data_IF_238555901168
#
_entry.id   IF_238555901168
#
_cell.length_a   1.000
_cell.length_b   1.000
_cell.length_c   1.000
_cell.angle_alpha   90.00
_cell.angle_beta   90.00
_cell.angle_gamma   90.00
#
_symmetry.space_group_name_H-M   'P 1'
#
loop_
_entity.id
_entity.type
_entity.pdbx_description
1 polymer ?
#
# COMPACT_ATOMS: atom_id res chain seq x y z
N UNK A 1 14.29 25.99 8.91
CA UNK A 1 14.47 24.96 8.06
C UNK A 1 12.78 24.66 7.71
N UNK A 2 12.49 24.75 6.31
CA UNK A 2 11.05 24.21 5.81
C UNK A 2 10.43 23.02 6.23
N UNK A 3 9.05 22.73 6.89
CA UNK A 3 9.01 21.61 7.56
C UNK A 3 8.22 20.79 6.33
N UNK A 4 9.31 19.86 6.27
CA UNK A 4 9.53 18.56 4.84
C UNK A 4 7.77 17.46 5.55
N UNK A 5 7.39 17.22 4.28
CA UNK A 5 6.29 16.39 4.65
C UNK A 5 7.00 14.93 4.78
N UNK A 6 6.12 14.40 5.70
CA UNK A 6 6.87 13.15 6.23
C UNK A 6 6.53 11.60 5.13
N UNK A 7 6.89 11.10 4.53
CA UNK A 7 6.55 10.44 3.28
C UNK A 7 6.77 9.37 3.60
N UNK A 8 5.57 7.93 3.43
CA UNK A 8 5.60 7.10 4.45
C UNK A 8 4.89 5.73 3.26
N UNK A 9 6.03 5.03 2.26
CA UNK A 9 5.77 4.17 1.40
C UNK A 9 5.05 2.87 1.61
N UNK A 10 3.89 2.37 1.12
CA UNK A 10 3.24 0.99 1.38
C UNK A 10 4.44 0.03 0.85
N UNK A 11 4.78 -1.17 2.06
CA UNK A 11 5.62 -2.00 1.50
C UNK A 11 4.87 -3.59 1.67
N UNK A 12 5.35 -4.44 0.15
CA UNK A 12 4.75 -5.52 -0.04
C UNK A 12 5.86 -6.51 -0.06
N UNK A 13 5.60 -7.48 1.24
CA UNK A 13 6.66 -8.26 1.73
C UNK A 13 6.43 -9.96 0.48
N UNK A 14 5.37 -9.91 -0.65
CA UNK A 14 5.32 -10.82 -1.24
C UNK A 14 6.35 -11.43 -2.55
N UNK A 15 7.53 -11.03 -1.87
CA UNK A 15 8.61 -10.90 -2.96
C UNK A 15 9.31 -11.87 -2.78
N UNK A 16 8.99 -13.63 -2.39
CA UNK A 16 9.44 -14.79 -1.99
C UNK A 16 8.82 -15.57 -1.73
N UNK A 17 8.78 -16.79 -2.11
CA UNK A 17 7.53 -18.53 -2.18
C UNK A 17 7.80 -18.75 -0.67
N UNK A 18 6.09 -18.99 -0.16
CA UNK A 18 5.86 -19.55 0.65
C UNK A 18 5.07 -20.69 0.89
N UNK A 19 5.03 -21.45 1.08
CA UNK A 19 4.15 -23.09 1.17
C UNK A 19 2.16 -22.84 0.08
N UNK A 20 2.27 -21.78 1.40
CA UNK A 20 0.61 -21.43 1.08
C UNK A 20 0.48 -20.93 -0.04
N UNK A 21 1.19 -20.33 -1.08
CA UNK A 21 1.08 -19.25 -2.34
C UNK A 21 1.54 -20.76 -3.18
N UNK A 22 2.68 -21.37 -2.70
CA UNK A 22 3.48 -22.40 -3.61
C UNK A 22 1.81 -23.70 -4.31
N UNK A 23 1.07 -24.21 -2.95
CA UNK A 23 0.38 -24.95 -3.30
C UNK A 23 -1.12 -24.31 -4.00
N UNK A 24 -1.27 -23.31 -4.21
CA UNK A 24 -2.17 -22.80 -4.57
C UNK A 24 -1.87 -21.88 -5.93
N UNK A 25 -0.72 -21.17 -6.31
CA UNK A 25 -0.82 -20.63 -7.65
C UNK A 25 0.79 -21.55 -8.41
N UNK A 26 0.95 -22.47 -7.58
CA UNK A 26 2.29 -23.54 -8.53
C UNK A 26 3.51 -22.71 -7.98
N UNK A 27 4.20 -24.00 -7.72
CA UNK A 27 5.85 -24.09 -6.51
C UNK A 27 6.85 -22.84 -7.42
N UNK A 28 7.08 -22.15 -6.52
CA UNK A 28 7.72 -21.18 -6.51
C UNK A 28 7.62 -19.53 -7.04
N UNK A 29 5.82 -19.36 -6.19
CA UNK A 29 4.92 -18.18 -6.86
C UNK A 29 5.56 -17.24 -5.84
N UNK A 30 5.84 -16.18 -6.23
CA UNK A 30 5.85 -14.80 -6.40
C UNK A 30 5.34 -13.49 -6.97
N UNK A 31 4.79 -12.14 -6.65
CA UNK A 31 4.38 -11.58 -7.30
C UNK A 31 5.05 -11.30 -8.29
N UNK A 32 6.38 -11.21 -8.68
CA UNK A 32 7.03 -11.28 -10.26
C UNK A 32 6.19 -12.57 -10.84
N UNK A 33 5.53 -13.59 -10.55
CA UNK A 33 5.19 -14.74 -11.55
C UNK A 33 3.93 -13.13 -12.02
N UNK A 34 3.35 -12.90 -11.51
CA UNK A 34 1.78 -11.91 -12.21
C UNK A 34 2.26 -11.20 -13.27
N UNK A 35 3.84 -10.24 -12.58
CA UNK A 35 4.20 -9.23 -13.07
C UNK A 35 5.37 -9.64 -14.38
N UNK A 36 5.59 -10.90 -14.31
CA UNK A 36 6.73 -11.65 -16.25
C UNK A 36 5.39 -12.12 -16.80
N UNK A 37 4.46 -12.61 -16.14
CA UNK A 37 3.55 -13.26 -17.27
C UNK A 37 2.47 -11.81 -17.99
N UNK A 38 2.60 -10.84 -17.59
CA UNK A 38 1.79 -10.15 -17.78
C UNK A 38 1.79 -9.17 -19.53
N UNK A 39 0.71 -9.17 -19.68
CA UNK A 39 0.83 -8.97 -21.57
C UNK A 39 -0.03 -7.56 -21.82
N UNK A 40 0.15 -6.70 -22.59
CA UNK A 40 -0.45 -5.74 -23.50
C UNK A 40 -2.01 -5.94 -23.84
N UNK A 41 -2.65 -5.25 -23.11
CA UNK A 41 -4.47 -5.85 -23.67
C UNK A 41 -4.72 -4.69 -24.77
N UNK A 42 -4.05 -3.69 -24.84
CA UNK A 42 -4.37 -3.07 -26.47
C UNK A 42 -2.91 -2.19 -26.79
N UNK A 43 -3.12 -1.37 -28.13
CA UNK A 43 -2.06 -0.92 -28.14
C UNK A 43 -1.74 0.22 -27.62
N UNK A 44 -0.41 0.73 -27.35
CA UNK A 44 0.20 1.19 -26.30
C UNK A 44 -0.16 1.43 -24.88
N UNK A 45 -0.26 -0.08 -24.53
CA UNK A 45 -0.80 -0.26 -23.22
C UNK A 45 0.86 -0.87 -22.28
N UNK A 46 1.80 -0.51 -21.84
CA UNK A 46 2.71 -1.02 -21.38
C UNK A 46 2.78 -2.12 -20.18
N UNK A 47 2.83 -3.26 -20.51
CA UNK A 47 3.20 -4.70 -19.64
C UNK A 47 3.85 -5.41 -20.86
N UNK A 48 4.72 -6.00 -19.96
CA UNK A 48 4.94 -6.23 -18.57
C UNK A 48 5.86 -4.81 -18.13
N UNK A 49 5.58 -4.22 -16.85
CA UNK A 49 6.65 -3.50 -16.70
C UNK A 49 8.09 -4.58 -15.94
N UNK A 50 8.80 -3.77 -16.03
CA UNK A 50 10.22 -4.56 -16.25
C UNK A 50 11.52 -4.03 -14.99
N UNK A 51 11.78 -4.30 -13.83
CA UNK A 51 12.37 -3.60 -13.03
C UNK A 51 14.09 -3.53 -13.80
N UNK A 52 14.64 -2.40 -12.82
CA UNK A 52 15.82 -1.82 -13.48
C UNK A 52 16.91 -2.18 -12.95
N UNK A 53 16.91 -1.71 -11.91
CA UNK A 53 18.25 -1.91 -10.92
C UNK A 53 18.48 -2.81 -10.12
N UNK A 54 17.14 -3.16 -9.52
CA UNK A 54 17.28 -4.42 -8.19
C UNK A 54 16.87 -5.88 -9.32
N UNK A 55 16.17 -5.85 -10.48
CA UNK A 55 15.80 -7.22 -11.27
C UNK A 55 14.89 -7.67 -10.53
N UNK A 56 14.57 -9.25 -10.79
CA UNK A 56 13.26 -9.47 -10.24
C UNK A 56 14.06 -10.90 -9.20
N UNK A 57 14.30 -9.74 -8.01
CA UNK A 57 14.97 -9.75 -6.76
C UNK A 57 13.97 -10.69 -5.83
N UNK A 58 14.55 -11.06 -4.69
CA UNK A 58 14.49 -11.85 -3.31
C UNK A 58 13.90 -11.21 -2.06
N UNK A 59 13.17 -10.80 -1.49
CA UNK A 59 12.81 -10.11 -0.63
C UNK A 59 13.73 -11.03 1.33
N UNK A 60 14.26 -12.44 0.94
CA UNK A 60 15.22 -12.28 1.79
C UNK A 60 16.06 -12.24 1.94
N UNK A 61 16.44 -11.45 0.59
CA UNK A 61 18.51 -11.59 0.54
C UNK A 61 18.22 -10.17 1.26
N UNK A 62 19.38 -9.76 2.02
CA UNK A 62 19.24 -8.58 3.02
C UNK A 62 19.71 -7.45 2.15
N UNK A 63 20.51 -7.94 0.71
CA UNK A 63 21.27 -6.89 0.21
C UNK A 63 20.35 -6.13 -0.77
N UNK A 64 19.02 -6.79 -0.83
CA UNK A 64 18.16 -6.21 -1.77
C UNK A 64 17.29 -5.22 -0.70
N UNK A 65 16.88 -5.70 0.45
CA UNK A 65 16.39 -4.91 1.49
C UNK A 65 16.92 -3.40 1.86
N UNK A 66 18.66 -3.31 2.01
CA UNK A 66 19.63 -2.50 2.01
C UNK A 66 19.20 -1.79 1.04
N UNK A 67 19.26 -2.13 -0.50
CA UNK A 67 19.63 -1.35 -1.84
C UNK A 67 18.09 -0.57 -1.92
N UNK A 68 16.95 -1.31 -1.45
CA UNK A 68 15.85 -0.66 -1.27
C UNK A 68 15.65 0.52 -0.02
N UNK A 69 15.84 0.28 0.97
CA UNK A 69 16.03 1.29 1.88
C UNK A 69 16.66 2.58 1.67
N UNK A 70 18.51 2.19 0.79
CA UNK A 70 19.15 3.56 0.44
C UNK A 70 18.48 4.01 -0.95
N UNK A 71 17.98 3.48 -1.94
CA UNK A 71 17.16 4.40 -2.70
C UNK A 71 16.09 5.12 -1.94
N UNK A 72 15.03 4.02 -1.46
CA UNK A 72 14.00 5.19 -0.83
C UNK A 72 14.28 6.30 -0.18
N UNK A 73 15.91 6.27 0.85
CA UNK A 73 16.35 7.28 1.80
C UNK A 73 16.55 8.39 0.65
N UNK A 74 17.40 7.98 -0.34
CA UNK A 74 18.33 8.75 -1.24
C UNK A 74 16.92 9.92 -1.79
N UNK A 75 15.57 9.24 -2.34
CA UNK A 75 14.56 9.83 -2.78
C UNK A 75 13.85 10.59 -1.93
N UNK A 76 14.01 10.34 -0.91
CA UNK A 76 13.04 11.25 0.87
C UNK A 76 12.19 10.58 0.64
N UNK A 77 11.64 9.53 0.95
CA UNK A 77 11.06 8.64 1.42
C UNK A 77 11.61 8.68 2.94
N UNK A 78 10.56 8.65 4.14
CA UNK A 78 10.92 8.54 5.49
C UNK A 78 11.03 7.27 5.71
N UNK A 79 10.32 6.73 5.73
CA UNK A 79 9.64 4.85 6.20
C UNK A 79 8.99 4.17 5.25
N UNK A 80 9.23 2.73 5.42
CA UNK A 80 8.68 1.86 4.73
C UNK A 80 7.06 1.72 5.62
N UNK A 81 5.87 1.10 5.26
CA UNK A 81 4.31 0.89 6.11
C UNK A 81 4.76 -0.65 5.36
N UNK A 82 5.44 -1.86 6.32
CA UNK A 82 5.20 -2.80 5.49
C UNK A 82 3.44 -3.68 5.73
N UNK A 83 3.30 -4.03 5.04
CA UNK A 83 1.74 -5.09 5.09
C UNK A 83 2.38 -6.25 6.27
N UNK A 84 1.75 -6.42 7.42
CA UNK A 84 1.69 -7.47 8.18
C UNK A 84 0.10 -7.96 7.92
N UNK A 85 0.48 -9.54 8.10
CA UNK A 85 -1.00 -10.64 7.94
C UNK A 85 -1.14 -11.18 9.08
N UNK A 86 -2.27 -10.59 9.63
CA UNK A 86 -2.47 -11.53 10.74
C UNK A 86 -3.77 -12.43 10.68
N UNK A 87 -4.18 -13.92 10.84
CA UNK A 87 -5.35 -14.52 10.84
C UNK A 87 -5.61 -15.05 11.70
N UNK A 88 -6.00 -14.03 12.93
CA UNK A 88 -6.50 -15.27 14.22
C UNK A 88 -5.23 -15.92 14.86
N UNK A 89 -4.01 -15.69 14.96
CA UNK A 89 -3.03 -16.72 15.36
C UNK A 89 -2.06 -17.31 14.40
N UNK A 90 -2.27 -17.25 12.90
CA UNK A 90 -1.76 -17.87 12.33
C UNK A 90 -1.11 -16.36 11.42
N UNK A 91 0.52 -16.48 11.18
CA UNK A 91 0.88 -15.00 10.22
C UNK A 91 1.49 -15.43 8.69
N UNK A 92 0.99 -14.66 7.77
CA UNK A 92 2.13 -15.07 6.04
C UNK A 92 2.75 -13.80 5.93
N UNK A 93 4.02 -14.39 4.99
CA UNK A 93 4.67 -13.19 4.35
C UNK A 93 5.25 -12.65 5.30
N UNK A 94 5.64 -13.10 6.40
CA UNK A 94 6.26 -12.09 7.63
C UNK A 94 7.63 -12.55 7.35
N UNK A 95 7.91 -13.55 6.96
CA UNK A 95 9.75 -13.77 7.10
C UNK A 95 10.92 -12.40 6.21
N UNK A 96 10.49 -11.81 5.64
CA UNK A 96 11.26 -10.66 5.77
C UNK A 96 11.15 -9.84 6.41
N UNK A 97 10.06 -9.11 7.02
CA UNK A 97 9.88 -8.16 8.19
C UNK A 97 10.60 -8.55 9.08
N UNK A 98 10.51 -9.73 10.16
CA UNK A 98 10.97 -10.78 10.82
C UNK A 98 12.34 -10.62 10.98
N UNK A 99 13.50 -10.66 9.55
CA UNK A 99 14.53 -10.40 9.42
C UNK A 99 14.89 -9.15 10.14
N UNK A 100 14.36 -8.54 9.35
CA UNK A 100 14.59 -6.89 9.85
C UNK A 100 14.66 -6.43 11.05
N UNK A 101 13.48 -6.55 11.59
CA UNK A 101 13.07 -6.50 13.18
C UNK A 101 14.61 -7.15 13.86
N UNK A 102 14.73 -8.74 13.40
CA UNK A 102 15.78 -9.41 14.29
C UNK A 102 17.13 -8.84 13.98
N UNK A 103 17.31 -8.86 12.87
CA UNK A 103 18.86 -8.23 12.72
C UNK A 103 19.01 -6.87 12.66
N UNK A 104 17.88 -6.25 12.91
CA UNK A 104 18.21 -4.21 13.41
C UNK A 104 19.08 -3.84 11.74
N UNK A 105 18.78 -4.37 10.59
CA UNK A 105 19.44 -3.90 9.42
C UNK A 105 18.36 -4.48 8.34
N UNK A 106 17.62 -3.48 6.98
CA UNK A 106 18.33 -1.82 7.46
C UNK A 106 18.23 -1.15 8.55
N UNK A 107 18.75 -0.38 8.54
CA UNK A 107 18.44 0.90 9.72
C UNK A 107 18.14 1.84 9.18
N UNK A 108 16.46 1.81 8.91
CA UNK A 108 15.39 2.51 8.09
C UNK A 108 14.15 2.22 8.34
N UNK A 109 13.40 3.83 9.33
CA UNK A 109 12.18 3.68 10.02
C UNK A 109 11.13 2.85 9.44
N UNK A 110 9.99 2.64 10.17
CA UNK A 110 9.41 1.77 9.59
C UNK A 110 7.96 1.75 10.37
N UNK A 111 6.77 1.29 10.10
CA UNK A 111 5.45 0.93 10.36
C UNK A 111 4.54 -0.14 10.11
N UNK A 112 3.68 -0.66 10.71
CA UNK A 112 3.05 -1.89 10.31
C UNK A 112 1.38 -1.36 9.73
N UNK A 113 1.23 -2.05 8.60
CA UNK A 113 -0.36 -2.15 8.27
C UNK A 113 -0.39 -3.82 8.26
N UNK A 114 -1.85 -3.85 9.01
CA UNK A 114 -2.62 -5.24 9.69
C UNK A 114 -3.38 -5.06 7.81
N UNK A 115 -3.44 -6.21 7.08
CA UNK A 115 -3.82 -6.27 6.20
C UNK A 115 -4.98 -7.14 6.06
N UNK A 116 -5.87 -6.80 6.59
CA UNK A 116 -6.82 -7.72 7.23
C UNK A 116 -8.13 -8.06 6.16
N UNK A 117 -7.35 -8.67 4.74
CA UNK A 117 -8.20 -8.65 3.65
C UNK A 117 -8.64 -10.80 4.10
N UNK A 118 -9.45 -10.83 3.33
CA UNK A 118 -9.52 -12.58 3.18
C UNK A 118 -8.94 -12.67 1.72
N UNK A 119 -7.73 -13.71 1.83
CA UNK A 119 -7.32 -13.92 0.53
C UNK A 119 -8.02 -15.33 0.08
N UNK A 120 -8.89 -14.66 -1.16
CA UNK A 120 -9.84 -15.86 -2.01
C UNK A 120 -9.23 -15.85 -3.20
N UNK A 121 -10.21 -16.79 -3.90
CA UNK A 121 -9.24 -16.30 -5.22
C UNK A 121 -10.19 -15.63 -6.60
N UNK A 122 -10.88 -14.76 -5.69
CA UNK A 122 -11.94 -13.29 -6.28
C UNK A 122 -10.58 -12.62 -7.53
N UNK A 123 -9.66 -12.27 -6.92
CA UNK A 123 -8.66 -11.60 -7.70
C UNK A 123 -7.98 -12.74 -8.88
N UNK A 124 -8.20 -13.86 -9.05
CA UNK A 124 -7.88 -14.42 -9.90
C UNK A 124 -8.75 -15.51 -10.72
N UNK A 125 -10.23 -14.95 -10.51
CA UNK A 125 -11.39 -15.96 -11.03
C UNK A 125 -11.61 -16.73 -10.51
N UNK A 126 -11.30 -17.64 -9.31
CA UNK A 126 -11.69 -18.62 -8.75
C UNK A 126 -12.69 -18.07 -7.31
N UNK A 127 -13.68 -17.83 -7.49
CA UNK A 127 -14.18 -17.14 -6.01
C UNK A 127 -14.78 -18.12 -5.07
N UNK A 128 -14.65 -19.74 -5.48
CA UNK A 128 -15.05 -20.46 -3.75
C UNK A 128 -13.89 -21.24 -3.47
N UNK A 129 -13.25 -21.17 -4.07
CA UNK A 129 -11.91 -21.19 -3.37
C UNK A 129 -11.02 -19.78 -2.47
N UNK A 130 -11.27 -20.38 -0.81
CA UNK A 130 -10.08 -19.41 0.16
C UNK A 130 -9.22 -20.26 0.39
N UNK A 131 -7.94 -19.36 0.38
CA UNK A 131 -6.90 -19.59 0.62
C UNK A 131 -6.59 -19.34 2.34
N UNK A 132 -6.92 -18.50 2.31
CA UNK A 132 -6.95 -18.10 3.93
C UNK A 132 -8.24 -16.88 4.41
N UNK A 133 -8.62 -17.89 5.28
CA UNK A 133 -9.92 -16.42 5.72
C UNK A 133 -9.56 -15.50 7.02
N UNK A 134 -9.98 -14.18 6.52
CA UNK A 134 -10.04 -13.03 7.82
C UNK A 134 -10.98 -13.36 8.34
N UNK A 135 -10.33 -13.85 9.55
CA UNK A 135 -11.36 -13.85 11.13
C UNK A 135 -10.95 -12.98 12.21
N UNK A 136 -12.13 -12.55 13.43
CA UNK A 136 -11.74 -12.03 14.55
C UNK A 136 -12.90 -12.44 15.52
N UNK A 137 -11.81 -13.55 16.00
CA UNK A 137 -12.53 -14.07 17.22
C UNK A 137 -12.58 -13.49 18.58
N UNK A 138 -11.89 -12.23 18.91
CA UNK A 138 -12.15 -11.73 19.52
C UNK A 138 -11.25 -11.21 20.98
N UNK A 139 -11.56 -10.81 22.30
CA UNK A 139 -10.77 -10.22 22.82
C UNK A 139 -9.29 -11.07 23.00
N UNK A 140 -8.95 -12.02 23.22
CA UNK A 140 -7.60 -13.17 23.30
C UNK A 140 -7.27 -12.90 21.82
N UNK A 141 -7.39 -13.14 21.10
CA UNK A 141 -7.06 -13.05 19.69
C UNK A 141 -6.95 -11.45 19.52
N UNK A 142 -7.01 -10.58 19.72
CA UNK A 142 -6.54 -9.17 19.80
C UNK A 142 -5.48 -8.63 21.06
N UNK A 143 -5.40 -9.34 21.64
CA UNK A 143 -4.62 -9.31 22.93
C UNK A 143 -3.37 -9.82 22.31
N UNK A 144 -3.48 -11.09 21.92
CA UNK A 144 -2.50 -12.16 21.10
C UNK A 144 -1.76 -11.36 19.67
N UNK A 145 -2.26 -10.34 19.24
CA UNK A 145 -2.30 -9.54 17.53
C UNK A 145 -1.45 -7.69 18.48
N UNK A 146 -1.84 -8.11 19.51
CA UNK A 146 -1.41 -7.20 20.10
C UNK A 146 0.39 -6.90 20.64
N UNK A 147 0.48 -8.27 21.46
CA UNK A 147 1.24 -8.87 21.78
C UNK A 147 2.66 -9.66 21.07
N UNK A 148 2.26 -9.56 19.70
CA UNK A 148 3.44 -10.17 18.35
C UNK A 148 3.63 -8.82 17.71
N UNK A 149 2.92 -7.58 18.04
CA UNK A 149 3.17 -6.37 16.95
C UNK A 149 4.20 -5.73 18.30
N UNK A 150 4.26 -5.97 19.66
CA UNK A 150 4.82 -5.34 20.36
C UNK A 150 6.41 -5.04 20.48
N UNK A 151 7.33 -6.06 20.26
CA UNK A 151 8.43 -6.06 20.00
C UNK A 151 8.90 -4.69 18.48
N UNK A 152 7.84 -4.71 17.65
CA UNK A 152 8.53 -4.08 16.37
C UNK A 152 7.86 -2.48 17.43
N UNK A 153 6.80 -2.06 17.92
CA UNK A 153 6.52 -1.06 18.42
C UNK A 153 7.64 -0.40 19.64
N UNK A 154 8.15 -1.37 20.19
CA UNK A 154 9.61 -0.82 20.90
C UNK A 154 10.64 -0.60 20.42
N UNK A 155 10.78 -1.06 18.99
CA UNK A 155 12.01 -0.56 17.50
C UNK A 155 12.15 0.43 17.69
N UNK A 156 13.26 1.18 17.95
CA UNK A 156 14.22 2.57 18.15
C UNK A 156 13.41 3.28 16.47
N UNK A 157 13.76 2.16 15.72
CA UNK A 157 13.30 2.89 14.16
C UNK A 157 11.80 2.88 13.87
N UNK A 158 10.75 2.86 14.94
CA UNK A 158 9.53 2.47 14.98
C UNK A 158 8.54 3.89 14.67
N UNK A 159 7.89 4.24 13.68
CA UNK A 159 7.30 4.93 13.33
C UNK A 159 6.60 5.76 14.42
N UNK A 160 6.25 7.21 14.94
CA UNK A 160 5.45 7.60 15.91
C UNK A 160 4.83 8.81 15.54
N UNK A 161 3.66 8.98 16.18
CA UNK A 161 3.11 10.51 16.12
C UNK A 161 2.79 11.07 16.99
N UNK A 162 3.30 11.71 17.68
CA UNK A 162 3.46 12.51 19.22
C UNK A 162 3.86 11.40 20.17
N UNK A 163 4.82 10.47 19.82
CA UNK A 163 5.41 9.70 20.56
C UNK A 163 4.78 8.16 20.99
N UNK A 164 3.69 8.20 20.31
CA UNK A 164 2.31 7.12 20.05
C UNK A 164 3.17 6.32 18.76
N UNK A 165 2.91 5.13 18.96
CA UNK A 165 3.47 3.87 17.30
C UNK A 165 2.50 4.39 16.99
N UNK A 166 2.85 4.38 15.40
CA UNK A 166 1.73 4.70 14.24
C UNK A 166 1.40 3.03 13.88
N UNK A 167 0.25 2.51 13.82
CA UNK A 167 -0.22 1.48 13.51
C UNK A 167 -1.58 1.18 12.35
N UNK A 168 -1.12 1.24 10.80
CA UNK A 168 -2.37 0.96 9.95
C UNK A 168 -3.72 -0.12 9.73
N UNK A 169 -4.69 -0.45 9.81
CA UNK A 169 -5.68 -1.23 9.42
C UNK A 169 -6.03 -0.92 8.12
N UNK A 170 -5.88 -1.95 7.17
CA UNK A 170 -6.26 -2.11 6.44
C UNK A 170 -7.77 -1.77 5.76
N UNK A 171 -8.77 -2.39 6.50
CA UNK A 171 -10.25 -2.86 6.23
C UNK A 171 -10.63 -2.43 7.31
N UNK A 172 -10.70 -1.30 8.31
CA UNK A 172 -11.17 -1.19 9.68
C UNK A 172 -12.87 -1.84 10.26
N UNK A 173 -12.98 -1.33 8.60
CA UNK A 173 -15.14 -1.46 8.47
C UNK A 173 -15.18 -3.20 8.80
N UNK A 174 -14.31 -4.03 8.54
CA UNK A 174 -14.65 -5.40 8.44
C UNK A 174 -14.32 -6.14 9.78
N UNK A 175 -13.59 -5.42 10.64
CA UNK A 175 -13.71 -5.67 11.88
C UNK A 175 -14.94 -5.48 12.98
N UNK A 176 -15.15 -6.46 13.19
CA UNK A 176 -16.57 -6.86 14.12
C UNK A 176 -16.43 -5.96 15.42
N UNK A 177 -17.12 -5.27 15.60
CA UNK A 177 -17.08 -3.84 17.12
C UNK A 177 -15.44 -3.73 16.93
N UNK A 178 -14.87 -3.11 15.89
CA UNK A 178 -14.05 -2.38 15.74
C UNK A 178 -13.49 -1.45 17.58
N UNK A 179 -14.41 -0.20 17.59
CA UNK A 179 -14.10 0.32 18.99
C UNK A 179 -13.90 -0.66 20.21
N UNK A 180 -14.18 -2.17 20.23
CA UNK A 180 -13.50 -2.24 21.41
C UNK A 180 -12.53 -3.09 21.13
N UNK A 181 -11.89 -3.15 20.43
CA UNK A 181 -10.43 -3.61 19.60
C UNK A 181 -9.47 -2.07 19.98
N UNK A 182 -10.00 -1.06 19.62
CA UNK A 182 -9.47 0.00 19.54
C UNK A 182 -8.85 0.43 21.01
N UNK A 183 -10.54 0.30 21.30
CA UNK A 183 -10.02 0.54 23.55
C UNK A 183 -9.05 -0.59 24.05
N UNK A 184 -9.15 -1.39 23.70
CA UNK A 184 -7.70 -2.60 24.17
C UNK A 184 -6.55 -2.37 23.47
N UNK A 185 -6.43 -2.26 22.21
CA UNK A 185 -5.19 -1.84 21.78
C UNK A 185 -4.90 -0.25 22.82
N UNK A 186 -5.14 0.69 22.44
CA UNK A 186 -4.87 1.90 23.66
C UNK A 186 -4.48 1.44 24.83
N UNK A 187 -5.00 0.98 25.57
CA UNK A 187 -5.13 0.10 27.10
C UNK A 187 -3.97 -0.94 26.77
N UNK A 188 -3.47 -1.46 26.03
CA UNK A 188 -2.22 -2.04 25.91
C UNK A 188 -1.08 -1.52 25.66
N UNK A 189 -1.02 -0.41 24.67
CA UNK A 189 -0.23 0.76 24.72
C UNK A 189 0.26 1.47 25.73
N UNK A 190 -0.41 1.88 26.41
CA UNK A 190 -0.41 2.68 27.93
C UNK A 190 0.19 1.66 28.51
N UNK A 191 -0.13 0.50 28.91
CA UNK A 191 0.60 -0.37 29.38
C UNK A 191 2.14 -0.93 29.32
N UNK A 192 2.02 -1.00 28.09
CA UNK A 192 3.52 -0.89 27.30
C UNK A 192 4.43 -0.04 27.62
N UNK A 193 4.05 1.04 28.28
CA UNK A 193 5.16 2.59 28.18
C UNK A 193 4.73 3.63 26.96
N UNK A 194 3.93 3.40 26.30
CA UNK A 194 3.90 4.33 25.33
C UNK A 194 2.46 5.49 25.43
N UNK A 195 2.26 6.37 25.38
CA UNK A 195 1.42 7.97 25.61
C UNK A 195 -0.04 7.10 25.15
N UNK A 196 0.01 6.55 24.08
CA UNK A 196 -1.14 5.86 23.38
C UNK A 196 -0.81 5.19 22.24
N UNK A 197 -1.37 5.09 21.21
CA UNK A 197 -1.16 4.37 19.87
C UNK A 197 -2.20 5.06 19.33
N UNK A 198 -1.12 5.48 18.10
CA UNK A 198 -2.03 6.43 16.56
C UNK A 198 -2.79 5.14 15.82
N UNK A 199 -3.77 5.13 15.60
CA UNK A 199 -4.27 3.99 14.97
C UNK A 199 -5.29 4.82 13.89
N UNK A 200 -4.42 4.57 12.44
CA UNK A 200 -4.91 4.60 11.27
C UNK A 200 -5.61 3.78 10.35
N UNK A 201 -6.91 4.28 9.96
CA UNK A 201 -7.78 3.41 8.97
C UNK A 201 -7.19 3.48 7.20
N UNK A 202 -7.52 2.41 6.38
CA UNK A 202 -7.55 3.26 5.02
C UNK A 202 -9.14 3.09 4.55
N UNK A 203 -9.22 4.37 3.87
CA UNK A 203 -10.86 4.71 3.84
C UNK A 203 -11.09 4.77 2.34
N UNK A 204 -11.61 4.19 1.38
CA UNK A 204 -11.54 4.15 -0.11
C UNK A 204 -13.31 5.06 -0.52
N UNK A 205 -13.66 5.77 -0.19
CA UNK A 205 -14.85 7.07 -0.52
C UNK A 205 -15.64 6.77 -0.11
N UNK A 206 -15.71 5.57 0.72
CA UNK A 206 -17.03 5.18 1.42
C UNK A 206 -17.82 5.87 2.29
N UNK A 207 -17.49 7.01 2.60
CA UNK A 207 -17.80 7.82 3.89
C UNK A 207 -17.55 7.51 5.08
N UNK A 208 -16.61 6.49 5.53
CA UNK A 208 -15.92 5.84 6.87
C UNK A 208 -15.52 7.20 7.62
N UNK A 209 -15.89 7.23 8.92
CA UNK A 209 -15.45 8.62 9.64
C UNK A 209 -14.29 7.52 10.73
N UNK A 210 -13.19 8.31 10.78
CA UNK A 210 -11.97 7.82 12.00
C UNK A 210 -12.60 7.97 13.33
N UNK A 211 -12.97 9.29 13.48
CA UNK A 211 -13.17 9.84 14.88
C UNK A 211 -14.44 8.90 15.32
N UNK A 212 -15.40 8.87 14.78
CA UNK A 212 -16.33 7.86 15.41
C UNK A 212 -16.19 6.53 15.37
N UNK A 213 -15.39 5.73 15.09
CA UNK A 213 -14.61 4.37 15.21
C UNK A 213 -13.69 4.45 16.39
N UNK A 214 -12.77 5.39 16.84
CA UNK A 214 -12.40 5.56 17.74
C UNK A 214 -10.79 5.52 17.28
N UNK A 215 -10.56 5.78 15.59
CA UNK A 215 -9.02 5.97 15.16
C UNK A 215 -8.57 7.78 15.24
N UNK A 216 -7.35 7.58 15.22
CA UNK A 216 -6.98 9.25 14.87
C UNK A 216 -6.65 9.96 13.58
N UNK A 217 -7.07 8.84 13.11
CA UNK A 217 -6.69 9.51 11.14
C UNK A 217 -7.22 7.95 9.92
N UNK A 218 -7.87 8.67 9.04
CA UNK A 218 -7.75 7.73 7.63
C UNK A 218 -6.55 7.89 6.81
N UNK A 219 -6.17 6.88 5.70
CA UNK A 219 -5.78 7.07 4.61
C UNK A 219 -6.52 7.10 3.64
N UNK A 220 -6.77 8.34 3.30
CA UNK A 220 -8.12 8.35 1.66
C UNK A 220 -6.91 8.19 0.58
N UNK A 221 -7.51 6.29 0.63
CA UNK A 221 -6.89 5.69 -0.78
C UNK A 221 -7.82 5.51 -1.89
N UNK A 222 -7.93 6.64 -2.34
CA UNK A 222 -8.87 6.83 -3.58
C UNK A 222 -8.54 6.41 -4.69
N UNK A 223 -9.28 5.18 -5.61
CA UNK A 223 -9.48 4.86 -6.97
C UNK A 223 -10.64 5.31 -7.63
N UNK A 224 -10.78 5.18 -8.60
CA UNK A 224 -11.55 5.08 -9.40
C UNK A 224 -12.77 4.14 -9.42
N UNK A 225 -13.89 4.43 -9.65
CA UNK A 225 -14.82 2.84 -9.54
C UNK A 225 -14.78 2.00 -11.17
N UNK A 226 -14.61 0.76 -10.61
CA UNK A 226 -15.13 -0.20 -11.62
C UNK A 226 -16.34 -0.42 -12.17
N UNK A 227 -16.34 0.70 -13.56
CA UNK A 227 -17.39 0.92 -14.29
C UNK A 227 -17.68 -0.09 -15.46
N UNK A 228 -16.26 -0.48 -15.71
CA UNK A 228 -16.43 -1.66 -17.01
C UNK A 228 -16.61 -0.50 -18.16
N UNK A 229 -16.14 0.72 -17.96
CA UNK A 229 -16.18 1.61 -18.75
C UNK A 229 -14.43 1.55 -19.76
N UNK A 230 -14.30 1.46 -21.10
CA UNK A 230 -13.39 1.68 -21.99
C UNK A 230 -13.54 2.72 -23.03
N UNK A 231 -12.74 3.85 -23.19
CA UNK A 231 -12.85 5.58 -24.01
C UNK A 231 -12.88 4.95 -25.07
N UNK A 232 -13.46 5.78 -26.03
CA UNK A 232 -13.92 5.36 -27.34
C UNK A 232 -12.42 5.27 -28.21
N UNK A 233 -11.43 5.63 -27.14
CA UNK A 233 -10.12 5.77 -28.31
C UNK A 233 -9.85 4.39 -28.19
N UNK A 234 -10.18 3.14 -28.00
CA UNK A 234 -9.52 2.21 -27.70
C UNK A 234 -11.15 1.26 -28.33
N UNK A 235 -11.36 1.51 -29.75
CA UNK A 235 -13.09 0.96 -30.16
C UNK A 235 -12.43 -0.93 -30.19
N UNK A 236 -11.05 -1.58 -30.81
CA UNK A 236 -11.05 -2.74 -30.87
C UNK A 236 -11.06 -3.77 -29.37
N UNK A 237 -10.77 -3.14 -28.48
CA UNK A 237 -10.53 -3.33 -26.97
C UNK A 237 -12.20 -3.34 -26.66
N UNK A 238 -12.86 -2.30 -26.90
CA UNK A 238 -14.06 -2.26 -26.49
C UNK A 238 -15.11 -3.59 -26.74
N UNK A 239 -14.89 -3.22 -28.24
CA UNK A 239 -15.54 -4.77 -29.05
C UNK A 239 -15.35 -6.17 -28.40
N UNK A 240 -13.64 -6.03 -28.10
CA UNK A 240 -13.94 -7.47 -27.63
C UNK A 240 -13.63 -7.41 -25.80
N UNK A 241 -13.76 -6.52 -25.00
CA UNK A 241 -14.58 -6.55 -23.62
C UNK A 241 -16.10 -7.30 -23.72
N UNK A 242 -17.00 -6.64 -24.76
CA UNK A 242 -18.20 -6.62 -24.77
C UNK A 242 -18.37 -8.04 -25.20
N UNK A 243 -17.19 -9.14 -25.97
CA UNK A 243 -18.11 -10.12 -26.29
C UNK A 243 -16.92 -11.42 -25.19
N UNK A 244 -16.50 -11.00 -24.31
CA UNK A 244 -16.06 -12.04 -23.21
C UNK A 244 -16.52 -11.74 -21.84
N UNK A 245 -17.39 -10.44 -21.79
CA UNK A 245 -17.99 -10.17 -20.60
C UNK A 245 -16.99 -9.16 -19.78
N UNK A 246 -15.89 -8.63 -20.12
CA UNK A 246 -15.12 -8.57 -19.30
C UNK A 246 -15.35 -6.40 -19.05
N UNK A 247 -15.39 -6.64 -17.61
CA UNK A 247 -15.14 -5.09 -16.95
C UNK A 247 -14.26 -4.35 -16.97
N UNK A 248 -13.58 -4.27 -17.59
CA UNK A 248 -12.19 -3.72 -17.68
C UNK A 248 -12.54 -1.79 -17.79
N UNK A 249 -12.27 -1.22 -16.71
CA UNK A 249 -12.20 0.19 -16.73
C UNK A 249 -10.82 1.05 -16.70
N UNK A 250 -11.09 1.92 -17.67
CA UNK A 250 -9.91 2.56 -18.31
C UNK A 250 -10.25 3.97 -17.99
N UNK A 251 -9.50 4.18 -16.90
CA UNK A 251 -9.16 6.57 -16.68
C UNK A 251 -7.80 6.77 -17.21
N UNK A 252 -8.06 7.93 -17.78
CA UNK A 252 -6.62 9.03 -17.31
C UNK A 252 -6.17 9.04 -16.17
N UNK A 253 -5.19 9.18 -15.85
CA UNK A 253 -4.38 9.70 -14.62
C UNK A 253 -4.61 11.45 -14.57
N UNK A 254 -4.80 12.37 -16.01
CA UNK A 254 -5.16 13.88 -15.50
C UNK A 254 -6.77 14.13 -15.06
N UNK A 255 -7.32 12.80 -15.39
CA UNK A 255 -8.53 12.89 -15.40
C UNK A 255 -9.44 12.78 -14.01
N UNK A 256 -8.52 11.91 -13.29
CA UNK A 256 -8.98 11.49 -11.75
C UNK A 256 -8.25 11.93 -10.47
N UNK A 257 -6.98 12.59 -10.76
CA UNK A 257 -5.45 13.20 -10.30
C UNK A 257 -6.41 13.98 -9.20
N UNK A 258 -7.07 15.16 -9.48
CA UNK A 258 -7.84 15.78 -7.99
C UNK A 258 -8.88 14.98 -7.35
N UNK A 259 -9.67 13.48 -7.57
CA UNK A 259 -9.87 12.73 -6.80
C UNK A 259 -9.37 11.59 -6.08
N UNK A 260 -7.84 11.50 -6.67
CA UNK A 260 -7.02 11.00 -5.76
C UNK A 260 -6.44 11.83 -4.29
N UNK A 261 -6.37 12.74 -4.46
CA UNK A 261 -5.95 13.90 -3.89
C UNK A 261 -7.09 14.62 -3.18
N UNK A 262 -7.99 14.24 -2.53
CA UNK A 262 -9.18 15.09 -1.82
C UNK A 262 -8.61 16.20 -1.36
N UNK A 263 -9.19 17.45 -0.90
CA UNK A 263 -9.01 18.55 -0.46
C UNK A 263 -9.47 18.43 1.34
N UNK A 264 -10.37 17.38 1.26
CA UNK A 264 -10.87 16.55 2.60
C UNK A 264 -9.69 16.87 3.28
N UNK A 265 -8.38 16.35 2.53
CA UNK A 265 -7.06 15.77 3.34
C UNK A 265 -5.89 16.74 3.79
N UNK A 266 -6.68 18.36 3.66
CA UNK A 266 -6.44 19.32 4.85
C UNK A 266 -6.71 19.07 6.43
N UNK A 267 -7.61 18.53 6.69
CA UNK A 267 -8.19 18.26 7.72
C UNK A 267 -7.06 17.00 8.55
N UNK A 268 -6.94 17.30 9.71
CA UNK A 268 -5.81 16.62 10.56
C UNK A 268 -6.70 14.78 10.82
N UNK A 269 -7.39 14.63 10.48
CA UNK A 269 -8.07 13.25 11.15
C UNK A 269 -7.96 12.53 9.25
N UNK A 270 -7.16 12.71 8.39
CA UNK A 270 -7.44 12.58 7.07
C UNK A 270 -5.86 12.55 6.15
N UNK A 271 -5.29 11.66 6.06
CA UNK A 271 -4.11 11.89 5.20
C UNK A 271 -4.12 11.58 4.02
N UNK A 272 -3.48 12.10 2.86
CA UNK A 272 -3.48 12.00 1.15
C UNK A 272 -2.24 10.76 1.38
N UNK A 273 -3.17 9.88 0.57
CA UNK A 273 -2.48 9.11 -0.61
C UNK A 273 -2.22 8.97 -1.85
N UNK A 274 -0.99 9.10 -2.20
CA UNK A 274 -0.21 9.55 -3.41
C UNK A 274 0.00 8.43 -4.27
N UNK A 275 -0.70 8.18 -5.64
CA UNK A 275 -0.04 6.81 -6.70
C UNK A 275 0.28 7.37 -7.58
N UNK A 276 1.90 7.02 -7.57
CA UNK A 276 2.63 7.20 -9.34
C UNK A 276 1.59 6.58 -10.43
N UNK A 277 0.88 5.18 -10.12
CA UNK A 277 0.14 5.30 -11.01
C UNK A 277 -0.70 3.88 -10.78
N UNK A 278 -1.42 3.43 -11.67
CA UNK A 278 -2.02 1.93 -11.56
C UNK A 278 -2.80 1.28 -12.28
N UNK A 279 -2.34 0.00 -12.14
CA UNK A 279 -2.77 -1.27 -13.77
C UNK A 279 -2.85 -2.29 -12.72
N UNK A 280 -3.81 -2.99 -12.39
CA UNK A 280 -3.82 -3.99 -11.98
C UNK A 280 -4.57 -5.42 -12.91
N UNK A 281 -4.07 -5.03 -14.16
CA UNK A 281 -4.31 -6.09 -15.47
C UNK A 281 -3.52 -7.20 -14.78
N UNK A 282 -2.21 -7.12 -14.77
CA UNK A 282 -1.39 -8.39 -14.69
C UNK A 282 -2.33 -9.26 -13.46
N UNK A 283 -2.95 -9.03 -12.58
CA UNK A 283 -3.91 -10.14 -11.87
C UNK A 283 -5.19 -10.16 -12.44
N UNK A 284 -6.07 -9.01 -12.92
CA UNK A 284 -7.29 -9.07 -13.01
C UNK A 284 -8.13 -9.24 -14.92
N UNK A 285 -6.71 -9.24 -15.74
CA UNK A 285 -6.68 -9.14 -16.83
C UNK A 285 -8.33 -8.06 -17.42
N UNK A 286 -8.68 -8.31 -18.06
CA UNK A 286 -10.22 -7.53 -18.62
C UNK A 286 -11.29 -7.40 -17.75
N UNK A 287 -10.58 -7.34 -16.44
CA UNK A 287 -11.78 -7.11 -15.18
C UNK A 287 -10.89 -6.34 -14.19
N UNK A 288 -9.76 -5.61 -14.56
CA UNK A 288 -8.62 -5.09 -13.63
C UNK A 288 -9.54 -3.11 -13.83
N UNK A 289 -8.80 -2.65 -13.20
CA UNK A 289 -8.47 -1.02 -13.57
C UNK A 289 -7.05 -0.60 -14.45
N UNK A 290 -7.07 0.20 -14.87
CA UNK A 290 -6.30 0.81 -15.66
C UNK A 290 -6.54 2.46 -15.47
N UNK A 291 -5.58 3.73 -14.96
CA UNK A 291 -5.03 4.60 -14.99
C UNK A 291 -3.84 4.97 -16.32
N UNK A 292 -4.13 5.00 -17.08
CA UNK A 292 -3.35 5.00 -18.40
C UNK A 292 -2.68 6.82 -18.21
N UNK A 293 -2.06 7.03 -19.07
CA UNK A 293 -0.97 8.51 -19.50
C UNK A 293 -0.81 8.55 -17.94
N UNK A 294 -0.46 8.00 -17.22
CA UNK A 294 0.40 8.88 -15.98
C UNK A 294 1.77 9.08 -16.46
N UNK A 295 2.40 9.95 -16.17
CA UNK A 295 3.89 10.10 -15.81
C UNK A 295 4.43 10.87 -14.94
N UNK A 296 5.57 11.04 -14.69
CA UNK A 296 6.39 12.17 -13.89
C UNK A 296 5.75 13.34 -13.12
N UNK A 297 5.27 13.84 -14.12
CA UNK A 297 5.02 15.41 -14.28
C UNK A 297 3.66 15.36 -13.76
N UNK A 298 2.63 14.45 -14.24
CA UNK A 298 1.36 14.78 -13.56
C UNK A 298 1.65 13.97 -12.32
N UNK A 299 2.42 12.60 -11.60
CA UNK A 299 2.66 12.27 -10.33
C UNK A 299 3.29 13.75 -9.53
N UNK A 300 4.09 14.33 -10.19
CA UNK A 300 4.92 15.17 -9.23
C UNK A 300 3.53 16.75 -8.97
N UNK A 301 2.65 16.53 -10.04
CA UNK A 301 1.46 17.63 -9.47
C UNK A 301 0.41 17.04 -8.10
N UNK A 302 0.58 15.46 -7.97
CA UNK A 302 -0.35 14.60 -7.12
C UNK A 302 0.20 14.76 -5.59
N UNK A 303 1.80 15.21 -6.01
CA UNK A 303 3.05 14.99 -4.85
C UNK A 303 2.46 16.33 -3.95
N UNK A 304 3.09 17.37 -5.23
CA UNK A 304 2.69 18.95 -4.73
C UNK A 304 1.81 19.74 -4.56
N UNK A 305 0.10 18.88 -4.29
CA UNK A 305 -1.05 19.33 -3.76
C UNK A 305 -1.56 18.44 -2.38
N UNK A 306 -0.77 16.84 -2.30
CA UNK A 306 -0.85 16.40 -1.55
C UNK A 306 0.53 16.90 -0.04
N UNK A 307 1.61 17.97 -0.43
CA UNK A 307 2.43 18.56 0.42
C UNK A 307 1.68 19.53 0.36
N UNK A 308 0.85 20.29 0.21
CA UNK A 308 -0.10 21.38 0.61
C UNK A 308 -1.02 21.22 1.51
N UNK A 309 -1.40 20.36 0.93
CA UNK A 309 -2.53 19.72 1.93
C UNK A 309 -2.35 19.49 3.45
N UNK A 310 -0.87 19.15 3.97
CA UNK A 310 -0.41 19.05 5.04
C UNK A 310 0.48 19.88 5.65
N UNK A 311 0.77 20.55 4.61
CA UNK A 311 1.74 21.89 5.10
C UNK A 311 1.37 22.82 6.50
N UNK A 312 0.09 23.00 6.43
CA UNK A 312 -0.47 23.72 7.73
C UNK A 312 -0.68 22.73 8.61
N UNK A 313 -0.11 21.43 9.24
CA UNK A 313 -0.63 20.60 9.75
C UNK A 313 0.63 20.98 11.06
N UNK A 314 0.15 19.74 12.30
CA UNK A 314 1.79 20.15 13.26
C UNK A 314 2.61 19.15 12.80
N UNK A 315 4.19 19.04 12.98
CA UNK A 315 4.82 18.69 12.17
C UNK A 315 4.99 17.33 12.15
N UNK A 316 4.12 16.70 13.17
CA UNK A 316 4.22 15.13 13.62
C UNK A 316 3.02 14.76 12.92
N UNK A 317 2.17 15.59 12.52
CA UNK A 317 1.25 14.81 12.03
C UNK A 317 1.35 15.25 9.93
N UNK A 318 2.42 15.90 9.54
CA UNK A 318 2.88 16.28 7.96
C UNK A 318 2.80 14.84 7.11
N UNK A 319 1.81 13.75 7.38
CA UNK A 319 1.95 12.47 6.82
C UNK A 319 1.33 12.68 5.68
N UNK A 320 1.69 12.03 4.38
CA UNK A 320 1.76 11.81 2.91
C UNK A 320 2.00 10.28 2.81
N UNK A 321 0.72 9.45 2.72
CA UNK A 321 1.38 7.97 2.63
C UNK A 321 1.50 8.05 1.13
N UNK A 322 2.09 6.94 0.52
CA UNK A 322 2.55 6.83 -0.93
C UNK A 322 2.32 4.96 -1.18
N UNK A 323 1.37 5.03 -2.12
CA UNK A 323 1.07 3.50 -2.43
C UNK A 323 1.52 3.96 -3.55
N UNK A 324 2.35 2.83 -3.85
CA UNK A 324 3.30 1.97 -3.34
C UNK A 324 5.14 1.70 -3.37
N UNK A 325 5.83 1.28 -2.93
CA UNK A 325 7.14 1.03 -2.85
C UNK A 325 7.50 -0.13 -4.01
N UNK A 326 6.69 -0.67 -3.88
CA UNK A 326 7.06 -2.38 -4.72
C UNK A 326 6.03 -2.86 -5.01
N UNK A 327 4.27 -2.70 -5.18
CA UNK A 327 2.84 -3.53 -6.22
C UNK A 327 3.25 -3.47 -7.12
N UNK A 328 4.02 -3.94 -7.43
CA UNK A 328 4.32 -4.54 -9.04
C UNK A 328 3.15 -4.61 -10.23
N UNK A 329 2.40 -5.90 -9.45
CA UNK A 329 1.36 -6.84 -9.90
C UNK A 329 -0.28 -5.44 -10.34
N UNK A 330 0.24 -4.54 -9.54
CA UNK A 330 -0.77 -3.61 -9.57
C UNK A 330 0.29 -2.10 -10.69
N UNK A 331 1.12 -2.58 -11.49
CA UNK A 331 1.74 -2.01 -12.08
C UNK A 331 2.23 -0.31 -11.03
N UNK A 332 1.74 -0.42 -9.71
CA UNK A 332 1.98 0.80 -8.58
C UNK A 332 2.83 0.66 -7.94
N UNK A 333 4.37 1.28 -8.52
CA UNK A 333 5.46 1.19 -7.48
C UNK A 333 6.05 2.51 -8.16
N UNK A 334 7.35 2.68 -7.09
CA UNK A 334 8.22 3.41 -6.90
C UNK A 334 9.60 3.29 -7.74
N UNK A 335 9.61 1.74 -7.28
CA UNK A 335 11.02 1.30 -7.72
C UNK A 335 11.42 1.46 -9.23
N UNK A 336 12.48 1.81 -9.97
CA UNK A 336 12.94 1.71 -11.26
C UNK A 336 12.56 0.82 -12.03
N UNK A 337 11.74 1.08 -12.88
CA UNK A 337 11.45 0.04 -14.08
C UNK A 337 12.24 0.72 -15.65
N UNK A 338 12.07 -0.34 -16.48
CA UNK A 338 12.97 -0.04 -17.67
C UNK A 338 12.67 1.19 -18.55
N UNK A 339 11.55 1.71 -18.31
CA UNK A 339 10.97 2.82 -19.33
C UNK A 339 11.05 4.36 -18.82
N UNK A 340 10.71 4.36 -17.61
CA UNK A 340 10.90 5.63 -15.76
C UNK A 340 12.51 5.83 -15.94
N UNK A 341 13.20 4.36 -15.55
CA UNK A 341 14.04 4.84 -15.02
C UNK A 341 14.14 5.09 -13.46
N UNK A 342 14.55 6.12 -13.15
CA UNK A 342 14.31 6.93 -11.54
C UNK A 342 13.33 7.96 -11.53
N UNK A 343 12.87 8.87 -12.87
CA UNK A 343 12.17 9.99 -12.70
C UNK A 343 10.92 10.05 -11.66
N UNK A 344 9.82 9.01 -11.75
CA UNK A 344 9.03 9.19 -10.55
C UNK A 344 9.80 9.16 -8.87
N UNK A 345 10.83 8.66 -8.73
CA UNK A 345 11.68 8.88 -7.76
C UNK A 345 12.24 10.27 -7.81
N UNK A 346 12.72 10.77 -8.81
CA UNK A 346 13.27 11.95 -8.94
C UNK A 346 11.97 13.50 -8.98
N UNK A 347 10.95 12.97 -9.38
CA UNK A 347 9.72 13.87 -8.96
C UNK A 347 9.02 13.90 -7.69
N UNK A 348 9.35 12.75 -6.91
CA UNK A 348 9.39 12.73 -5.09
C UNK A 348 10.17 13.97 -5.06
N UNK A 349 11.10 13.65 -5.11
CA UNK A 349 13.05 14.40 -4.50
C UNK A 349 12.69 16.50 -4.98
N UNK A 350 12.19 16.01 -6.08
CA UNK A 350 11.98 17.73 -6.69
C UNK A 350 10.99 18.69 -5.58
N UNK A 351 9.62 17.53 -5.42
CA UNK A 351 8.24 18.01 -5.02
C UNK A 351 9.00 18.66 -3.52
N UNK A 352 9.50 17.31 -2.89
CA UNK A 352 10.48 17.49 -1.76
C UNK A 352 11.08 18.75 -1.08
N UNK A 353 12.00 19.22 -2.26
CA UNK A 353 12.74 20.40 -2.42
C UNK A 353 11.83 21.63 -2.34
N UNK A 354 11.15 21.70 -2.73
CA UNK A 354 10.50 23.22 -2.62
C UNK A 354 10.07 23.77 -1.39
#
# INVERSE_FOLDING_TARGET
>A
MKKKARVISFYLPQFHPIPENDEWWGKGFTEWTNTAKAKPLFHGHYQPHVPADLGFYDLRLPETRIAQTEMARQYGIEAFCYYHYWFAGKRLLERPFNEVLQSGEPDFPFCLCWANATWSGIWHGNPHRILIEQSYPGTEDYEAHFRELLPAFKDKRYLKVDGKPLFVIYKPKDIPNVQHMVRLFRQMAIKAGFPDIYLVGVSHHDGWDPKVNGFDAAIMQNLPGLTGSIPWRHPLLKLKSKIKDGRLSIYRYKDVLNSLIPDKTKQLEYLPCVLPNWDNSPRSGINGLIIEDSSPELFKQSLDKAFENVSAKPASHQLVFLKSWNEWAEGNHMEPDLKYGHAYLEALKSSLEK
#
